data_IF_170692179211
#
_entry.id   IF_170692179211
#
_cell.length_a   1.000
_cell.length_b   1.000
_cell.length_c   1.000
_cell.angle_alpha   90.00
_cell.angle_beta   90.00
_cell.angle_gamma   90.00
#
_symmetry.space_group_name_H-M   'P 1'
#
loop_
_entity.id
_entity.type
_entity.pdbx_description
1 polymer ?
#
# COMPACT_ATOMS: atom_id res chain seq x y z
N UNK A 1 -22.30 26.64 4.20
CA UNK A 1 -21.53 25.85 3.64
C UNK A 1 -19.97 26.11 4.30
N UNK A 2 -19.13 26.18 5.07
CA UNK A 2 -18.27 26.12 5.12
C UNK A 2 -17.36 24.96 4.16
N UNK A 3 -16.27 26.12 3.88
CA UNK A 3 -15.38 25.76 2.51
C UNK A 3 -13.79 24.53 3.50
N UNK A 4 -14.21 23.55 3.34
CA UNK A 4 -12.60 23.23 4.24
C UNK A 4 -11.67 22.62 3.12
N UNK A 5 -10.70 23.59 3.37
CA UNK A 5 -9.42 23.49 2.31
C UNK A 5 -8.38 22.43 2.86
N UNK A 6 -7.48 21.76 2.06
CA UNK A 6 -6.82 20.33 1.93
C UNK A 6 -5.36 21.12 1.55
N UNK A 7 -4.01 20.62 2.16
CA UNK A 7 -2.84 20.45 1.00
C UNK A 7 -2.22 19.48 1.51
N UNK A 8 -1.63 19.06 0.06
CA UNK A 8 -1.53 17.78 -0.25
C UNK A 8 -0.42 18.17 -0.75
N UNK A 9 0.34 17.07 0.10
CA UNK A 9 2.47 17.18 -0.59
C UNK A 9 2.51 16.57 -2.08
N UNK A 10 3.36 16.25 -2.30
CA UNK A 10 3.94 16.28 -3.50
C UNK A 10 4.24 14.66 -3.37
N UNK A 11 4.19 13.92 -4.36
CA UNK A 11 4.60 12.45 -4.61
C UNK A 11 5.74 12.17 -4.06
N UNK A 12 6.11 11.20 -2.73
CA UNK A 12 7.47 10.97 -2.19
C UNK A 12 7.98 10.16 -3.47
N UNK A 13 9.32 9.42 -2.88
CA UNK A 13 10.45 8.48 -3.52
C UNK A 13 9.63 7.43 -3.24
N UNK A 14 9.86 6.00 -3.74
CA UNK A 14 9.21 5.11 -3.44
C UNK A 14 9.39 4.71 -1.93
N UNK A 15 8.05 4.49 -1.71
CA UNK A 15 8.04 4.09 0.18
C UNK A 15 7.86 2.10 0.20
N UNK A 16 8.10 1.61 -0.97
CA UNK A 16 8.02 0.14 -1.49
C UNK A 16 8.24 -0.33 -2.70
N UNK A 17 9.23 -0.34 -3.14
CA UNK A 17 9.90 -1.70 -4.72
C UNK A 17 9.49 -2.78 -4.13
N UNK A 18 8.84 -3.42 -5.44
CA UNK A 18 7.88 -4.50 -5.39
C UNK A 18 8.73 -5.32 -6.21
N UNK A 19 9.88 -4.61 -7.50
CA UNK A 19 10.74 -5.33 -8.52
C UNK A 19 10.02 -6.20 -9.07
N UNK A 20 10.94 -7.63 -8.77
CA UNK A 20 10.26 -9.34 -9.70
C UNK A 20 9.18 -9.92 -8.59
N UNK A 21 8.54 -9.19 -8.49
CA UNK A 21 7.61 -10.14 -7.32
C UNK A 21 6.42 -10.98 -7.55
N UNK A 22 6.91 -12.31 -7.54
CA UNK A 22 6.57 -13.46 -7.63
C UNK A 22 4.79 -13.48 -7.64
N UNK A 23 4.23 -14.20 -8.45
CA UNK A 23 2.80 -14.72 -8.04
C UNK A 23 2.64 -15.33 -6.73
N UNK A 24 1.35 -14.78 -6.26
CA UNK A 24 0.79 -14.97 -4.80
C UNK A 24 2.45 -15.03 -3.63
N UNK A 25 2.55 -13.96 -4.10
CA UNK A 25 3.89 -13.69 -2.92
C UNK A 25 3.48 -12.05 -1.91
N UNK A 26 4.00 -11.88 -0.80
CA UNK A 26 4.04 -10.27 -0.42
C UNK A 26 5.51 -10.09 -0.39
N UNK A 27 4.75 -8.21 -0.47
CA UNK A 27 6.30 -7.89 0.07
C UNK A 27 6.02 -6.89 0.88
N UNK A 28 6.52 -6.60 2.03
CA UNK A 28 6.50 -5.03 3.12
C UNK A 28 7.01 -4.09 2.68
N UNK A 29 6.79 -2.88 3.13
CA UNK A 29 7.71 -1.72 3.02
C UNK A 29 8.90 -1.58 4.71
N UNK A 30 9.64 -0.89 4.94
CA UNK A 30 10.30 -0.62 6.29
C UNK A 30 9.06 0.09 6.38
N UNK A 31 9.58 0.06 7.88
CA UNK A 31 8.41 0.95 8.73
C UNK A 31 8.18 2.59 8.82
N UNK A 32 6.85 2.80 8.41
CA UNK A 32 6.61 4.08 7.90
C UNK A 32 6.52 4.98 9.05
N UNK A 33 7.28 6.32 9.62
CA UNK A 33 6.62 7.01 10.91
C UNK A 33 5.64 7.82 10.57
N UNK A 34 4.14 8.09 10.85
CA UNK A 34 3.46 9.07 10.68
C UNK A 34 3.77 10.53 11.04
N UNK A 35 4.38 10.40 11.87
CA UNK A 35 4.68 11.33 13.30
C UNK A 35 3.67 11.48 14.17
N UNK A 36 3.52 12.50 15.49
CA UNK A 36 3.41 12.32 16.68
C UNK A 36 2.20 13.44 16.02
N UNK A 37 2.02 14.37 14.93
CA UNK A 37 0.58 14.55 14.53
C UNK A 37 0.39 14.21 12.94
N UNK A 38 -0.53 12.88 13.42
CA UNK A 38 -0.81 12.34 12.51
C UNK A 38 -1.44 12.74 10.88
N UNK A 39 -1.64 12.63 9.93
CA UNK A 39 -1.79 13.42 8.87
C UNK A 39 -3.74 12.90 8.89
N UNK A 40 -4.59 13.99 8.36
CA UNK A 40 -5.36 13.62 7.98
C UNK A 40 -5.94 12.43 7.29
N UNK A 41 -5.09 12.33 6.30
CA UNK A 41 -5.44 11.21 5.32
C UNK A 41 -4.14 10.75 4.77
N UNK A 42 -3.69 10.06 4.38
CA UNK A 42 -2.41 9.47 3.43
C UNK A 42 -2.79 8.81 1.75
N UNK A 43 -2.58 9.36 1.02
CA UNK A 43 -3.04 8.67 -0.55
C UNK A 43 -1.42 8.17 -0.58
N UNK A 44 -1.76 6.86 -1.27
CA UNK A 44 -0.95 6.12 -2.05
C UNK A 44 -0.87 5.92 -3.25
N UNK A 45 0.19 5.98 -4.26
CA UNK A 45 0.18 5.92 -5.52
C UNK A 45 0.65 4.30 -5.92
N UNK A 46 -0.01 3.03 -6.54
CA UNK A 46 0.05 1.79 -6.57
C UNK A 46 0.65 2.01 -8.09
N UNK A 47 1.92 1.72 -8.28
CA UNK A 47 2.17 1.42 -9.47
C UNK A 47 2.77 -0.35 -9.92
N UNK A 48 2.20 -0.82 -11.45
CA UNK A 48 3.11 -2.14 -11.26
C UNK A 48 3.08 -2.15 -12.95
N UNK A 49 3.75 -3.17 -13.09
CA UNK A 49 4.11 -3.53 -14.51
C UNK A 49 4.38 -4.84 -14.78
N UNK A 50 3.70 -5.69 -14.79
CA UNK A 50 2.99 -7.33 -15.11
C UNK A 50 3.98 -7.98 -16.11
N UNK A 51 4.56 -9.02 -15.86
CA UNK A 51 5.86 -9.59 -16.62
C UNK A 51 4.80 -10.69 -17.44
N UNK A 52 3.95 -10.44 -18.36
CA UNK A 52 3.51 -10.83 -19.20
C UNK A 52 1.79 -11.45 -18.58
N UNK A 53 0.32 -11.67 -19.89
CA UNK A 53 -0.66 -11.39 -19.28
C UNK A 53 -1.11 -12.14 -17.95
N UNK A 54 -1.72 -11.40 -17.33
CA UNK A 54 -2.40 -11.97 -16.09
C UNK A 54 -3.65 -12.30 -16.48
N UNK A 55 -3.13 -14.09 -15.48
CA UNK A 55 -3.99 -15.22 -15.81
C UNK A 55 -4.45 -15.64 -14.50
N UNK A 56 -4.45 -15.47 -13.44
CA UNK A 56 -4.72 -15.36 -12.20
C UNK A 56 -6.15 -14.35 -11.96
N UNK A 57 -6.38 -14.06 -10.38
CA UNK A 57 -7.41 -13.23 -9.99
C UNK A 57 -6.96 -11.59 -10.78
N UNK A 58 -5.82 -11.22 -11.16
CA UNK A 58 -5.71 -9.97 -12.19
C UNK A 58 -5.84 -9.13 -10.96
N UNK A 59 -5.03 -8.97 -10.12
CA UNK A 59 -5.04 -7.95 -9.16
C UNK A 59 -3.68 -7.97 -8.47
N UNK A 60 -3.37 -6.73 -8.11
CA UNK A 60 -2.80 -6.16 -6.68
C UNK A 60 -3.48 -6.12 -5.33
N UNK A 61 -2.91 -6.41 -4.41
CA UNK A 61 -3.64 -5.82 -2.81
C UNK A 61 -3.14 -5.34 -2.37
N UNK A 62 -3.35 -4.63 -1.78
CA UNK A 62 -2.82 -3.71 -0.66
C UNK A 62 -3.40 -3.32 0.87
N UNK A 63 -2.55 -3.44 1.40
CA UNK A 63 -2.74 -3.68 2.86
C UNK A 63 -1.74 -2.83 3.45
N UNK A 64 -2.15 -2.65 5.36
CA UNK A 64 -1.48 -2.26 6.62
C UNK A 64 -1.09 -3.33 7.49
N UNK A 65 0.57 -2.89 8.00
CA UNK A 65 0.50 -3.24 8.94
C UNK A 65 0.35 -2.33 10.09
N UNK A 66 0.34 -2.48 11.58
CA UNK A 66 0.08 -1.18 11.93
C UNK A 66 1.16 -1.31 13.49
N UNK A 67 1.48 -0.50 14.17
CA UNK A 67 2.15 -0.64 15.21
C UNK A 67 2.27 0.95 16.00
N UNK A 68 2.39 0.34 17.66
CA UNK A 68 2.17 1.90 18.14
C UNK A 68 3.60 2.38 18.33
N UNK A 69 4.51 1.54 18.38
CA UNK A 69 6.03 1.32 19.44
C UNK A 69 7.00 1.24 18.23
N UNK A 70 7.01 1.04 16.82
CA UNK A 70 7.59 0.61 15.97
C UNK A 70 8.61 -0.38 15.80
N UNK A 71 8.24 -1.35 16.59
CA UNK A 71 8.63 -2.83 16.87
C UNK A 71 7.64 -4.07 16.58
N UNK A 72 6.36 -3.97 17.40
CA UNK A 72 5.39 -4.88 17.51
C UNK A 72 4.47 -4.20 16.56
N UNK A 73 4.57 -5.15 15.00
CA UNK A 73 3.78 -5.07 14.51
C UNK A 73 2.56 -6.26 14.24
N UNK A 74 1.59 -6.22 13.78
CA UNK A 74 0.49 -7.14 13.35
C UNK A 74 1.03 -8.53 12.96
N UNK A 75 -0.02 -9.45 13.20
CA UNK A 75 0.88 -11.14 12.66
C UNK A 75 0.69 -11.34 11.13
N UNK A 76 0.05 -10.22 10.41
CA UNK A 76 -0.13 -10.59 8.80
C UNK A 76 1.16 -10.58 8.51
N UNK A 77 1.25 -11.33 6.88
CA UNK A 77 2.79 -11.90 6.32
C UNK A 77 3.39 -10.62 5.75
N UNK A 78 4.41 -10.57 5.51
CA UNK A 78 5.16 -9.90 5.18
C UNK A 78 6.29 -10.02 3.92
N UNK A 79 6.41 -11.11 3.54
CA UNK A 79 7.13 -12.27 2.49
C UNK A 79 6.39 -13.27 2.25
N UNK A 80 6.88 -13.84 1.29
CA UNK A 80 6.57 -15.15 1.33
C UNK A 80 5.44 -15.34 0.22
N UNK A 81 4.36 -17.14 0.65
CA UNK A 81 3.32 -17.17 0.01
C UNK A 81 2.59 -17.41 1.23
N UNK A 82 2.40 -17.33 2.54
CA UNK A 82 1.86 -17.40 4.07
C UNK A 82 0.54 -16.73 3.71
N UNK A 83 -0.30 -17.31 3.76
CA UNK A 83 -1.65 -16.72 3.68
C UNK A 83 -2.95 -16.73 5.27
N UNK A 84 -1.89 -17.59 6.29
CA UNK A 84 -2.51 -18.19 7.10
C UNK A 84 -3.17 -17.14 8.35
N UNK A 85 -2.54 -16.24 8.17
CA UNK A 85 -2.52 -14.52 9.01
C UNK A 85 -3.06 -13.51 8.10
N UNK A 86 -2.92 -13.55 6.58
CA UNK A 86 -3.63 -12.68 6.06
C UNK A 86 -4.53 -11.74 6.44
N UNK A 87 -5.98 -12.14 7.24
CA UNK A 87 -7.05 -11.38 7.89
C UNK A 87 -6.28 -10.63 8.91
N UNK A 88 -5.54 -10.85 9.23
CA UNK A 88 -4.99 -9.64 10.22
C UNK A 88 -4.23 -8.42 9.75
N UNK A 89 -3.82 -8.38 8.46
CA UNK A 89 -3.44 -7.16 7.83
C UNK A 89 -5.30 -6.59 7.58
N UNK A 90 -4.60 -4.97 7.63
CA UNK A 90 -5.62 -3.87 7.44
C UNK A 90 -5.75 -4.39 5.65
N UNK A 91 -6.92 -4.21 4.97
CA UNK A 91 -7.24 -4.26 3.43
C UNK A 91 -7.12 -3.20 3.49
N UNK A 92 -6.48 -2.29 2.51
CA UNK A 92 -6.53 -1.23 1.92
C UNK A 92 -7.47 -0.90 0.78
N UNK A 93 -7.12 -2.46 -0.18
CA UNK A 93 -7.79 -1.71 -1.71
C UNK A 93 -6.76 -2.75 -2.64
N UNK A 94 -7.90 -3.38 -3.57
CA UNK A 94 -7.23 -4.03 -4.96
C UNK A 94 -6.92 -2.76 -5.83
N UNK A 95 -5.97 -3.08 -7.15
CA UNK A 95 -5.57 -2.33 -8.10
C UNK A 95 -5.83 -3.64 -9.29
N UNK A 96 -6.70 -3.91 -9.93
CA UNK A 96 -6.87 -4.63 -11.03
C UNK A 96 -5.91 -4.08 -12.41
N UNK A 97 -5.14 -5.46 -12.90
CA UNK A 97 -4.64 -5.29 -13.59
C UNK A 97 -4.61 -6.78 -14.69
N UNK A 98 -5.19 -6.48 -15.83
CA UNK A 98 -6.00 -7.04 -16.47
C UNK A 98 -4.95 -7.73 -17.65
N UNK A 99 -4.11 -6.51 -18.33
CA UNK A 99 -3.19 -6.74 -19.15
C UNK A 99 -1.77 -6.40 -18.84
N UNK A 100 -0.96 -6.21 -20.02
CA UNK A 100 0.31 -6.11 -19.92
C UNK A 100 0.90 -5.01 -19.89
N UNK A 101 -0.04 -3.91 -19.24
CA UNK A 101 0.72 -2.20 -19.59
C UNK A 101 1.18 -1.89 -18.12
N UNK A 102 1.85 -0.96 -17.92
CA UNK A 102 1.97 -0.35 -16.45
C UNK A 102 0.60 0.14 -15.97
N UNK A 103 0.20 -0.36 -14.90
CA UNK A 103 -1.04 -0.11 -13.88
C UNK A 103 -0.56 0.77 -12.85
N UNK A 104 -1.46 2.13 -12.96
CA UNK A 104 -1.45 2.96 -11.34
C UNK A 104 -2.94 3.14 -10.96
N UNK A 105 -2.71 3.34 -9.75
CA UNK A 105 -4.09 3.09 -9.21
C UNK A 105 -3.46 4.20 -7.79
N UNK A 106 -4.68 5.29 -7.45
CA UNK A 106 -4.43 5.77 -5.91
C UNK A 106 -5.38 5.20 -4.81
N UNK A 107 -4.86 4.95 -4.00
CA UNK A 107 -5.35 4.59 -2.49
C UNK A 107 -5.49 5.80 -1.60
N UNK A 108 -6.40 5.14 -0.33
CA UNK A 108 -6.65 6.24 1.14
C UNK A 108 -6.14 5.38 1.80
N UNK A 109 -5.59 5.79 3.21
CA UNK A 109 -5.48 5.34 4.65
C UNK A 109 -6.61 5.58 5.02
N UNK A 110 -7.90 6.69 4.98
CA UNK A 110 -8.80 7.36 5.50
C UNK A 110 -9.42 5.62 6.07
N UNK A 111 -10.16 5.78 6.97
CA UNK A 111 -11.17 4.58 7.61
C UNK A 111 -10.49 3.40 8.02
N UNK A 112 -9.33 3.38 8.30
CA UNK A 112 -8.04 2.72 9.08
C UNK A 112 -7.87 2.89 10.46
N UNK A 113 -7.84 2.17 11.57
CA UNK A 113 -7.05 2.58 12.67
C UNK A 113 -5.87 3.85 12.66
N UNK A 114 -6.50 4.85 13.44
CA UNK A 114 -4.77 5.50 13.10
C UNK A 114 -4.04 5.03 14.53
N UNK A 115 -2.65 5.43 13.31
CA UNK A 115 -1.78 4.93 14.22
C UNK A 115 -0.52 5.77 13.78
N UNK A 116 0.33 5.55 14.74
CA UNK A 116 1.80 6.57 14.35
C UNK A 116 2.77 5.79 13.24
N UNK A 117 2.77 4.45 13.61
CA UNK A 117 3.81 3.62 12.61
C UNK A 117 3.01 2.41 11.62
N UNK A 118 2.74 2.65 10.61
CA UNK A 118 2.53 1.21 9.69
C UNK A 118 3.88 1.03 8.71
N UNK A 119 3.30 -0.35 8.27
CA UNK A 119 4.06 -0.94 7.13
C UNK A 119 2.68 -1.17 5.61
N UNK A 120 3.68 -0.79 4.83
CA UNK A 120 2.31 -1.32 3.58
C UNK A 120 3.03 -2.61 3.02
N UNK A 121 1.72 -3.41 2.89
CA UNK A 121 2.16 -4.72 2.44
C UNK A 121 1.33 -5.13 0.96
N UNK A 122 1.85 -5.39 0.44
CA UNK A 122 1.35 -6.00 -1.07
C UNK A 122 1.73 -7.38 -1.37
N UNK A 123 0.60 -7.84 -2.16
CA UNK A 123 0.05 -9.23 -2.44
C UNK A 123 -0.08 -9.06 -3.99
N UNK A 124 0.78 -9.77 -4.86
CA UNK A 124 0.87 -10.15 -6.22
C UNK A 124 -0.79 -11.49 -6.12
N UNK A 125 -1.32 -11.07 -6.79
CA UNK A 125 -2.72 -11.87 -6.84
C UNK A 125 -3.13 -12.51 -8.22
N UNK A 126 -1.71 -11.88 -9.40
CA UNK A 126 -2.34 -11.80 -10.61
C UNK A 126 -1.94 -13.28 -11.53
N UNK A 127 -1.32 -14.15 -10.56
CA UNK A 127 -1.09 -15.07 -11.74
C UNK A 127 0.11 -15.17 -12.38
N UNK A 128 1.24 -13.73 -12.44
CA UNK A 128 1.80 -14.40 -13.30
C UNK A 128 2.97 -12.89 -12.34
N UNK A 129 4.38 -13.04 -12.48
CA UNK A 129 5.62 -11.96 -11.95
C UNK A 129 5.24 -10.86 -12.13
N UNK A 130 5.36 -9.56 -11.04
CA UNK A 130 6.21 -8.58 -11.88
C UNK A 130 7.68 -8.31 -12.70
N UNK A 131 7.55 -7.23 -13.70
CA UNK A 131 8.75 -6.49 -13.97
C UNK A 131 9.21 -5.75 -13.39
N UNK A 132 8.06 -4.99 -12.75
CA UNK A 132 8.43 -3.37 -11.80
C UNK A 132 7.17 -3.38 -11.21
N UNK A 133 7.42 -2.74 -10.00
CA UNK A 133 6.31 -2.13 -9.61
C UNK A 133 7.14 -1.19 -8.46
N UNK A 134 5.64 0.14 -7.81
CA UNK A 134 6.40 0.61 -6.62
C UNK A 134 5.33 1.28 -5.69
N UNK A 135 4.80 1.62 -4.61
CA UNK A 135 4.40 2.19 -3.92
C UNK A 135 4.54 3.70 -3.61
N UNK A 136 3.92 4.65 -3.82
CA UNK A 136 4.72 6.12 -3.55
C UNK A 136 3.32 7.06 -2.46
N UNK A 137 3.71 7.49 -2.13
CA UNK A 137 2.90 8.01 -0.78
C UNK A 137 3.40 9.85 -0.94
N UNK A 138 2.14 10.32 -0.80
CA UNK A 138 1.50 11.86 -0.23
C UNK A 138 0.50 12.19 0.46
N UNK A 139 0.89 13.07 1.54
CA UNK A 139 0.11 13.17 2.75
C UNK A 139 -0.60 14.27 2.77
N UNK A 140 -1.80 14.40 3.34
CA UNK A 140 -2.93 15.58 3.08
C UNK A 140 -2.78 16.23 4.92
N UNK A 141 -2.55 17.27 4.97
CA UNK A 141 -3.23 18.21 5.91
C UNK A 141 -4.32 18.71 5.92
N UNK A 142 -4.31 19.03 6.79
CA UNK A 142 -5.90 20.10 7.05
C UNK A 142 -5.00 21.44 8.52
N UNK A 143 -5.31 22.29 7.63
CA UNK A 143 -5.30 23.31 8.49
C UNK A 143 -7.09 23.92 8.95
N UNK A 144 -7.72 23.80 10.35
CA UNK A 144 -8.59 24.51 10.73
C UNK A 144 -8.35 25.91 10.80
N UNK A 145 -9.18 26.60 10.13
CA UNK A 145 -8.94 28.05 10.45
C UNK A 145 -9.71 28.93 11.64
#
# INVERSE_FOLDING_TARGET
MTVFTQSQGARSASVLTLGTLASATYVASAAIDLGAAVPLDVTLELECDPNGTPAGNKQLLIFAKLSLNNTDFGSGPESGTDTSQENDLHFIGAMPCVDTNTHRKFFSLAGLPVTRYLKLVVKNDMGVSLTSGAVYRADITGASA
#
